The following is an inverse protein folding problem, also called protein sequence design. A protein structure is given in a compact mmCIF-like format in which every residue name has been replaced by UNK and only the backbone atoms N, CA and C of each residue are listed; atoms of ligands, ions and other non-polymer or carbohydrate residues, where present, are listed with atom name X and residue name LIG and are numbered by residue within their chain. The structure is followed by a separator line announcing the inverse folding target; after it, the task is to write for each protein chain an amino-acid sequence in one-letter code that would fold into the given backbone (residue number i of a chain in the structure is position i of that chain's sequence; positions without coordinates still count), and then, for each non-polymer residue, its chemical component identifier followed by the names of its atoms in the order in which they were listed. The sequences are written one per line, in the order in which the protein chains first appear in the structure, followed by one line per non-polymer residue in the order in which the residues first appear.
data_IF_686598566825
#
_entry.id   IF_686598566825
#
_cell.length_a   1.000
_cell.length_b   1.000
_cell.length_c   1.000
_cell.angle_alpha   90.00
_cell.angle_beta   90.00
_cell.angle_gamma   90.00
#
_symmetry.space_group_name_H-M   'P 1'
#
loop_
_entity.id
_entity.type
_entity.pdbx_description
1 polymer ?
#
# COMPACT_ATOMS: atom_id res chain seq x y z
N UNK A 1 33.26 -20.29 16.89
CA UNK A 1 32.11 -21.11 17.51
C UNK A 1 31.23 -20.02 18.88
N UNK A 2 30.35 -19.31 17.87
CA UNK A 2 29.71 -18.17 19.34
C UNK A 2 28.30 -18.96 19.52
N UNK A 3 28.69 -19.17 20.77
CA UNK A 3 27.28 -20.02 21.41
C UNK A 3 26.33 -18.66 20.98
N UNK A 4 25.38 -19.15 20.52
CA UNK A 4 24.13 -18.82 20.51
C UNK A 4 22.69 -19.50 21.37
N UNK A 5 22.90 -18.77 22.87
CA UNK A 5 22.23 -19.38 23.95
C UNK A 5 21.07 -19.16 23.51
N UNK A 6 20.65 -20.62 23.68
CA UNK A 6 18.74 -20.37 23.36
C UNK A 6 17.37 -19.64 23.77
N UNK A 7 16.42 -19.36 23.12
CA UNK A 7 15.33 -18.45 23.22
C UNK A 7 15.63 -17.12 23.35
N UNK A 8 15.66 -16.61 22.24
CA UNK A 8 15.55 -15.07 21.78
C UNK A 8 14.27 -14.83 21.20
N UNK A 9 12.69 -15.49 21.42
CA UNK A 9 11.75 -15.06 21.42
C UNK A 9 11.18 -14.28 22.53
N UNK A 10 11.38 -12.47 22.26
CA UNK A 10 10.11 -11.41 22.99
C UNK A 10 8.84 -11.97 22.53
N UNK A 11 8.16 -12.88 22.78
CA UNK A 11 6.67 -13.18 23.02
C UNK A 11 6.01 -13.81 24.05
N UNK A 12 4.55 -13.42 24.31
CA UNK A 12 4.45 -14.73 24.72
C UNK A 12 4.20 -16.09 24.25
N UNK A 13 4.31 -17.06 25.72
CA UNK A 13 4.12 -18.53 25.63
C UNK A 13 2.88 -18.68 24.96
N UNK A 14 2.13 -17.77 24.56
CA UNK A 14 0.67 -17.77 24.35
C UNK A 14 0.16 -17.16 23.74
N UNK A 15 -1.13 -17.38 23.01
CA UNK A 15 -1.75 -16.35 21.14
C UNK A 15 -2.23 -15.23 21.86
N UNK A 16 -2.26 -14.66 23.78
CA UNK A 16 -2.38 -13.51 24.05
C UNK A 16 -1.45 -12.48 24.09
N UNK A 17 -2.10 -11.07 23.44
CA UNK A 17 -1.18 -9.80 23.60
C UNK A 17 -0.47 -9.52 25.06
N UNK A 18 0.46 -8.46 24.34
CA UNK A 18 1.43 -8.30 26.00
C UNK A 18 0.26 -6.44 26.59
N UNK A 19 0.13 -6.88 27.63
CA UNK A 19 -0.26 -5.15 28.28
C UNK A 19 0.82 -4.78 28.72
N UNK A 20 0.94 -3.33 28.40
CA UNK A 20 1.57 -2.14 29.79
C UNK A 20 1.52 -2.01 30.88
N UNK A 21 2.40 -2.16 31.85
CA UNK A 21 2.66 -1.91 33.21
C UNK A 21 3.63 -1.49 34.08
N UNK A 22 3.55 -0.21 34.77
CA UNK A 22 4.26 0.27 35.76
C UNK A 22 4.35 -0.31 37.11
N UNK A 23 5.46 -0.60 37.61
CA UNK A 23 5.71 -0.96 39.43
C UNK A 23 6.49 -0.31 39.89
N UNK A 24 6.32 0.22 41.26
CA UNK A 24 6.97 1.07 42.04
C UNK A 24 7.84 0.28 43.43
N UNK A 25 9.24 0.36 43.15
CA UNK A 25 10.27 -0.38 44.27
C UNK A 25 10.31 0.54 45.08
N UNK A 26 10.97 -0.52 46.17
CA UNK A 26 11.35 -0.01 47.61
C UNK A 26 11.95 1.26 47.50
N UNK A 27 12.65 1.68 46.46
CA UNK A 27 13.09 3.40 46.31
C UNK A 27 12.73 4.39 45.76
N UNK A 28 11.47 4.21 45.62
CA UNK A 28 10.17 4.95 45.03
C UNK A 28 10.49 4.70 43.32
N UNK A 29 10.87 4.43 43.17
CA UNK A 29 11.73 4.54 41.43
C UNK A 29 10.81 3.59 40.76
N UNK A 30 10.23 4.00 39.60
CA UNK A 30 8.94 2.83 38.90
C UNK A 30 9.59 2.59 37.51
N UNK A 31 9.34 1.21 37.62
CA UNK A 31 9.85 0.10 36.52
C UNK A 31 8.47 -0.40 35.56
N UNK A 32 8.76 -0.04 33.96
CA UNK A 32 7.53 -0.31 33.82
C UNK A 32 7.88 -1.91 32.28
N UNK A 33 6.79 -2.29 32.24
CA UNK A 33 7.29 -3.56 31.78
C UNK A 33 5.78 -3.87 30.79
N UNK A 34 5.97 -5.08 29.71
CA UNK A 34 5.40 -5.58 28.75
C UNK A 34 5.05 -6.78 29.57
N UNK A 35 3.52 -7.18 29.87
CA UNK A 35 3.33 -8.98 30.33
C UNK A 35 2.56 -9.07 30.17
N UNK A 36 2.04 -10.83 29.82
CA UNK A 36 1.27 -11.00 29.82
C UNK A 36 0.13 -11.74 31.20
N UNK A 37 -0.38 -12.12 31.11
CA UNK A 37 -1.50 -12.89 31.89
C UNK A 37 -0.73 -14.10 33.07
N UNK A 38 -1.10 -13.94 33.67
CA UNK A 38 -0.17 -14.52 35.43
C UNK A 38 -0.24 -15.89 35.17
N UNK A 39 -0.54 -16.86 34.07
CA UNK A 39 -0.83 -18.13 33.54
C UNK A 39 0.16 -18.00 32.34
N UNK A 40 0.37 -17.50 31.74
CA UNK A 40 1.60 -17.47 30.92
C UNK A 40 3.11 -16.79 31.76
N UNK A 41 3.16 -15.94 32.53
CA UNK A 41 4.48 -15.70 33.57
C UNK A 41 5.67 -14.73 32.72
N UNK A 42 5.37 -14.28 31.63
CA UNK A 42 6.30 -13.51 30.79
C UNK A 42 6.30 -12.33 30.97
N UNK A 43 7.41 -12.02 30.97
CA UNK A 43 7.55 -10.32 31.15
C UNK A 43 8.54 -9.38 30.48
N UNK A 44 8.88 -8.67 29.73
CA UNK A 44 10.03 -7.84 29.36
C UNK A 44 10.09 -6.27 29.84
N UNK A 45 10.98 -5.92 30.23
CA UNK A 45 11.45 -4.90 30.40
C UNK A 45 11.04 -3.96 28.83
N UNK A 46 9.94 -2.64 29.47
CA UNK A 46 9.62 -1.93 28.06
C UNK A 46 10.32 -0.97 27.52
N UNK A 47 11.41 -0.37 28.28
CA UNK A 47 12.73 0.28 27.50
C UNK A 47 13.33 -0.38 26.52
N UNK A 48 13.64 -1.89 27.27
CA UNK A 48 14.35 -3.04 26.16
C UNK A 48 13.93 -3.40 24.91
N UNK A 49 12.39 -3.11 25.30
CA UNK A 49 11.27 -3.82 23.77
C UNK A 49 11.75 -2.62 22.80
N UNK A 50 11.23 -1.32 23.35
CA UNK A 50 10.93 -0.06 22.40
C UNK A 50 11.76 0.00 21.87
N UNK A 51 12.87 -0.32 22.23
CA UNK A 51 14.48 0.09 21.65
C UNK A 51 14.77 -0.58 20.83
N UNK A 52 14.44 -2.20 20.46
CA UNK A 52 14.67 -3.25 19.65
C UNK A 52 13.65 -2.79 18.43
N UNK A 53 12.38 -2.16 18.99
CA UNK A 53 11.35 -1.57 17.69
C UNK A 53 11.86 -0.32 17.46
N UNK A 54 12.47 0.60 17.83
CA UNK A 54 13.28 1.65 17.48
C UNK A 54 14.40 1.29 16.42
N UNK A 55 15.06 0.39 16.82
CA UNK A 55 16.40 -0.37 15.79
C UNK A 55 15.83 -1.09 14.42
N UNK A 56 14.53 -2.02 14.97
CA UNK A 56 13.89 -2.85 13.30
C UNK A 56 13.32 -1.50 12.48
N UNK A 57 12.54 -0.11 12.80
CA UNK A 57 12.04 0.55 12.00
C UNK A 57 13.27 0.99 11.77
N UNK A 58 14.53 1.47 12.31
CA UNK A 58 15.45 2.18 11.34
C UNK A 58 15.89 1.25 10.56
N UNK A 59 16.27 0.18 10.63
CA UNK A 59 16.66 -1.08 9.53
C UNK A 59 15.82 -1.24 8.57
N UNK A 60 14.13 -0.50 8.75
CA UNK A 60 13.31 -1.05 7.63
C UNK A 60 13.09 0.32 6.53
N UNK A 61 13.72 1.19 7.47
CA UNK A 61 13.69 2.45 6.45
C UNK A 61 14.93 2.58 5.85
N UNK A 62 15.94 2.24 6.46
CA UNK A 62 17.63 2.66 6.67
C UNK A 62 18.20 2.80 4.85
N UNK A 63 18.05 2.40 3.95
CA UNK A 63 18.43 2.00 2.37
C UNK A 63 17.51 3.10 1.67
N UNK A 64 17.47 4.37 1.09
CA UNK A 64 17.15 5.58 0.45
C UNK A 64 17.14 4.36 -0.74
N UNK A 65 17.84 3.26 -1.51
CA UNK A 65 17.67 2.80 -2.62
C UNK A 65 16.93 2.09 -2.72
N UNK A 66 16.70 0.93 -1.38
CA UNK A 66 15.51 0.24 -1.44
C UNK A 66 13.70 1.04 -1.41
N UNK A 67 13.61 2.01 -1.24
CA UNK A 67 12.44 2.82 -1.13
C UNK A 67 12.26 3.30 -2.84
N UNK A 68 13.24 3.98 -3.56
CA UNK A 68 13.60 4.32 -4.87
C UNK A 68 13.06 2.70 -5.54
N UNK A 69 13.44 1.73 -5.46
CA UNK A 69 13.26 0.65 -5.64
C UNK A 69 11.59 0.31 -5.66
N UNK A 70 11.39 0.52 -4.16
CA UNK A 70 9.85 -0.02 -4.13
C UNK A 70 9.08 0.33 -5.04
N UNK A 71 9.57 2.28 -4.34
CA UNK A 71 8.42 2.84 -5.59
C UNK A 71 8.39 2.92 -7.21
N UNK A 72 9.60 2.69 -7.28
CA UNK A 72 9.59 1.89 -9.04
C UNK A 72 9.10 0.46 -9.18
N UNK A 73 9.10 -0.31 -8.21
CA UNK A 73 8.53 -1.48 -8.81
C UNK A 73 6.80 -1.30 -8.58
N UNK A 74 6.31 -0.64 -7.59
CA UNK A 74 4.81 -0.43 -7.68
C UNK A 74 4.48 0.37 -8.56
N UNK A 75 5.26 1.26 -8.92
CA UNK A 75 4.47 1.83 -10.14
C UNK A 75 4.53 1.50 -11.96
N UNK A 76 5.61 0.79 -11.93
CA UNK A 76 6.00 -0.57 -12.90
C UNK A 76 4.53 -1.55 -12.60
N UNK A 77 4.47 -2.11 -11.69
CA UNK A 77 3.84 -2.62 -11.62
C UNK A 77 1.95 -2.15 -11.29
N UNK A 78 1.41 -1.16 -11.04
CA UNK A 78 0.55 -0.66 -11.50
C UNK A 78 0.41 -0.21 -13.16
N UNK A 79 1.23 0.12 -13.17
CA UNK A 79 1.33 0.24 -15.09
C UNK A 79 0.85 -1.11 -15.90
N UNK A 80 1.42 -2.35 -15.62
CA UNK A 80 1.47 -3.39 -16.60
C UNK A 80 0.21 -3.81 -16.23
N UNK A 81 -0.04 -3.80 -15.04
CA UNK A 81 -0.96 -5.26 -14.63
C UNK A 81 -2.48 -4.95 -15.02
N UNK A 82 -3.37 -4.21 -14.20
CA UNK A 82 -5.05 -3.36 -14.59
C UNK A 82 -5.13 -2.35 -15.24
N UNK A 83 -4.01 -1.71 -15.35
CA UNK A 83 -4.43 -0.50 -16.76
C UNK A 83 -4.22 -0.61 -18.40
N UNK A 84 -2.89 -1.49 -18.06
CA UNK A 84 -2.25 -1.63 -19.48
C UNK A 84 -3.78 -3.16 -20.28
N UNK A 85 -4.19 -3.69 -19.55
CA UNK A 85 -5.18 -4.53 -20.10
C UNK A 85 -6.54 -3.84 -20.29
N UNK A 86 -7.18 -2.67 -19.41
CA UNK A 86 -8.57 -1.90 -20.02
C UNK A 86 -7.76 -0.84 -20.95
N UNK A 87 -6.92 -0.25 -20.73
CA UNK A 87 -6.27 0.41 -21.90
C UNK A 87 -6.34 0.03 -23.18
N UNK A 88 -5.95 -1.51 -23.64
CA UNK A 88 -5.71 -2.39 -24.53
C UNK A 88 -7.19 -2.83 -24.81
N UNK A 89 -8.25 -2.89 -24.23
CA UNK A 89 -9.32 -3.48 -24.27
C UNK A 89 -10.40 -2.12 -25.00
N UNK A 90 -9.87 -0.69 -24.20
CA UNK A 90 -10.95 0.00 -24.84
C UNK A 90 -10.43 0.59 -26.43
N UNK A 91 -9.15 0.62 -26.31
CA UNK A 91 -8.58 0.78 -28.37
C UNK A 91 -9.25 0.05 -28.89
N UNK A 92 -8.91 -1.37 -28.26
CA UNK A 92 -9.47 -2.38 -29.41
C UNK A 92 -11.08 -2.02 -29.85
N UNK A 93 -11.79 -1.95 -29.12
CA UNK A 93 -13.64 -1.45 -29.01
C UNK A 93 -13.24 -0.37 -29.86
N UNK A 94 -12.56 0.87 -29.68
CA UNK A 94 -12.24 2.24 -30.82
C UNK A 94 -11.97 1.32 -32.02
N UNK A 95 -11.11 0.63 -31.90
CA UNK A 95 -10.61 -0.02 -33.54
C UNK A 95 -11.88 -0.40 -34.10
N UNK A 96 -12.54 -1.45 -33.29
CA UNK A 96 -13.74 -2.07 -33.86
C UNK A 96 -14.82 -1.66 -34.67
N UNK A 97 -15.49 -0.55 -33.64
CA UNK A 97 -16.38 0.69 -34.19
C UNK A 97 -15.47 1.69 -35.08
N UNK A 98 -14.59 1.86 -35.75
CA UNK A 98 -13.65 2.46 -36.90
C UNK A 98 -13.80 1.62 -37.78
N UNK A 99 -13.74 0.56 -37.40
CA UNK A 99 -13.88 -0.60 -38.71
C UNK A 99 -14.98 -0.52 -39.60
N UNK A 100 -16.41 -0.83 -38.25
CA UNK A 100 -17.61 -1.11 -38.64
C UNK A 100 -18.44 0.19 -39.38
N UNK A 101 -17.51 1.57 -39.14
CA UNK A 101 -18.37 2.81 -39.41
C UNK A 101 -17.62 3.11 -40.89
N UNK A 102 -16.63 2.01 -41.57
CA UNK A 102 -16.08 1.81 -42.58
C UNK A 102 -16.25 1.63 -43.53
N UNK A 103 -16.78 -0.11 -42.64
CA UNK A 103 -18.33 -0.84 -43.56
C UNK A 103 -19.57 -0.07 -43.74
N UNK A 104 -19.88 1.02 -43.10
CA UNK A 104 -21.29 1.53 -43.56
C UNK A 104 -20.58 2.45 -44.68
N UNK A 105 -19.67 3.05 -44.31
CA UNK A 105 -19.52 3.88 -45.61
C UNK A 105 -19.34 3.41 -47.30
N UNK A 106 -18.54 2.20 -46.80
CA UNK A 106 -18.54 1.38 -48.27
C UNK A 106 -20.06 0.87 -48.59
N UNK A 107 -20.69 0.06 -47.56
CA UNK A 107 -22.24 -0.07 -48.04
C UNK A 107 -23.16 0.73 -48.49
N UNK A 108 -22.89 2.21 -48.02
CA UNK A 108 -23.51 3.74 -48.40
C UNK A 108 -23.27 4.05 -49.92
N UNK A 109 -21.60 3.93 -50.18
CA UNK A 109 -21.40 4.06 -51.63
C UNK A 109 -22.24 3.45 -52.78
N UNK A 110 -22.10 1.44 -52.28
CA UNK A 110 -22.39 0.88 -52.96
C UNK A 110 -24.21 0.95 -53.33
N UNK A 111 -24.67 1.71 -52.35
CA UNK A 111 -25.98 1.92 -52.55
C UNK A 111 -26.59 0.73 -51.65
N UNK A 112 -26.19 -0.10 -51.10
CA UNK A 112 -26.86 -0.95 -50.20
C UNK A 112 -27.32 -0.24 -49.01
N UNK A 113 -26.99 0.95 -48.15
CA UNK A 113 -27.53 1.68 -46.76
C UNK A 113 -28.21 3.07 -47.62
N UNK A 114 -29.39 3.22 -47.20
CA UNK A 114 -29.72 4.24 -46.87
C UNK A 114 -28.80 5.57 -46.01
N UNK A 115 -29.89 6.86 -46.58
CA UNK A 115 -29.04 8.07 -45.71
C UNK A 115 -29.49 7.99 -44.22
N UNK A 116 -30.66 7.44 -43.75
CA UNK A 116 -31.20 7.88 -42.54
C UNK A 116 -30.54 6.91 -41.88
N UNK A 117 -30.28 5.32 -42.25
CA UNK A 117 -29.20 4.07 -41.36
C UNK A 117 -28.02 4.60 -41.25
N UNK A 118 -27.59 5.26 -42.62
CA UNK A 118 -25.59 5.76 -42.68
C UNK A 118 -25.93 6.41 -41.19
N UNK A 119 -26.71 7.69 -41.03
CA UNK A 119 -26.38 8.90 -40.58
C UNK A 119 -26.45 8.40 -38.93
N UNK A 120 -27.75 7.73 -38.83
CA UNK A 120 -27.70 6.70 -37.05
C UNK A 120 -26.67 6.25 -36.57
N UNK A 121 -26.04 5.31 -37.82
CA UNK A 121 -25.01 4.14 -37.41
C UNK A 121 -23.73 5.56 -37.02
N UNK A 122 -23.22 6.41 -37.72
CA UNK A 122 -22.44 7.36 -37.67
C UNK A 122 -22.64 7.98 -36.66
N UNK A 123 -23.79 8.22 -36.19
CA UNK A 123 -23.91 8.88 -34.98
C UNK A 123 -23.95 8.33 -33.41
N UNK A 124 -24.58 7.33 -33.75
CA UNK A 124 -24.42 6.41 -32.84
C UNK A 124 -22.78 5.39 -32.00
N UNK A 125 -22.52 5.60 -33.17
CA UNK A 125 -20.52 4.64 -33.40
C UNK A 125 -19.96 5.77 -32.82
N UNK A 126 -19.82 7.13 -33.66
CA UNK A 126 -19.10 8.35 -32.96
C UNK A 126 -18.98 8.84 -31.43
N UNK A 127 -20.89 8.73 -31.05
CA UNK A 127 -21.43 8.79 -29.62
C UNK A 127 -20.25 7.25 -28.68
N UNK A 128 -20.32 6.46 -29.04
CA UNK A 128 -19.53 5.28 -28.46
C UNK A 128 -18.12 5.45 -28.23
N UNK A 129 -17.38 6.03 -29.45
CA UNK A 129 -15.99 6.10 -29.65
C UNK A 129 -15.89 7.67 -28.83
N UNK A 130 -16.45 8.41 -28.57
CA UNK A 130 -15.96 9.16 -27.48
C UNK A 130 -16.16 9.16 -26.51
N UNK A 131 -17.39 8.06 -25.75
CA UNK A 131 -17.14 7.46 -24.46
C UNK A 131 -16.04 6.43 -24.42
N UNK A 132 -15.67 6.19 -25.32
CA UNK A 132 -14.19 5.32 -24.65
C UNK A 132 -12.88 6.08 -24.98
N UNK A 133 -13.25 6.88 -25.84
CA UNK A 133 -11.43 8.32 -25.79
C UNK A 133 -11.80 8.96 -23.48
N UNK A 134 -13.13 9.67 -23.80
CA UNK A 134 -13.16 10.10 -21.96
C UNK A 134 -12.50 8.78 -21.28
N UNK A 135 -13.12 7.59 -21.60
CA UNK A 135 -12.73 6.51 -20.13
C UNK A 135 -11.07 6.68 -20.76
N UNK A 136 -10.39 6.48 -21.63
CA UNK A 136 -9.26 6.50 -21.67
C UNK A 136 -8.38 7.98 -21.45
N UNK A 137 -9.35 8.96 -21.14
CA UNK A 137 -8.55 9.86 -20.99
C UNK A 137 -8.33 9.91 -19.10
N UNK A 138 -9.60 10.10 -18.18
CA UNK A 138 -9.66 8.84 -16.85
C UNK A 138 -8.58 8.32 -16.51
N UNK A 139 -8.25 7.18 -17.41
CA UNK A 139 -7.51 6.34 -16.65
C UNK A 139 -6.04 7.25 -17.33
N UNK A 140 -5.96 8.07 -17.80
CA UNK A 140 -4.27 8.83 -18.09
C UNK A 140 -4.41 9.61 -16.87
N UNK A 141 -5.30 10.64 -16.30
CA UNK A 141 -5.66 11.21 -15.13
C UNK A 141 -5.18 10.40 -14.17
N UNK A 142 -5.88 9.77 -13.53
CA UNK A 142 -5.85 8.85 -12.84
C UNK A 142 -4.25 8.06 -12.20
N UNK A 143 -3.61 7.72 -13.72
CA UNK A 143 -2.05 7.70 -13.50
C UNK A 143 -1.46 8.69 -12.71
N UNK A 144 -1.62 9.40 -13.37
CA UNK A 144 -0.79 11.21 -12.53
C UNK A 144 -0.77 10.99 -11.24
N UNK A 145 -2.58 10.93 -11.02
CA UNK A 145 -2.85 11.03 -9.23
C UNK A 145 -2.03 10.12 -8.57
N UNK A 146 -1.95 8.78 -8.81
CA UNK A 146 -1.58 7.67 -8.22
C UNK A 146 0.33 8.29 -8.31
N UNK A 147 0.56 7.70 -9.14
CA UNK A 147 1.94 8.74 -9.29
C UNK A 147 2.35 10.04 -8.58
N UNK A 148 1.86 10.70 -8.44
CA UNK A 148 2.34 11.73 -7.27
C UNK A 148 1.57 11.65 -6.08
N UNK A 149 1.15 10.43 -5.69
CA UNK A 149 0.34 10.18 -4.37
C UNK A 149 1.48 9.79 -4.11
N UNK A 150 1.82 8.50 -4.71
CA UNK A 150 3.88 7.72 -4.51
C UNK A 150 4.45 8.62 -4.52
N UNK A 151 5.10 9.62 -5.04
CA UNK A 151 5.68 10.73 -4.81
C UNK A 151 5.75 11.34 -3.45
N UNK A 152 4.71 11.76 -3.30
CA UNK A 152 4.68 12.16 -1.82
C UNK A 152 4.64 11.64 -1.03
N UNK A 153 4.41 10.45 -0.83
CA UNK A 153 4.26 9.40 0.73
C UNK A 153 5.57 9.04 0.71
N UNK A 154 6.10 8.65 -0.55
CA UNK A 154 7.66 7.79 -0.69
C UNK A 154 8.59 8.39 0.39
N UNK A 155 8.67 9.84 0.56
CA UNK A 155 9.29 10.95 1.28
C UNK A 155 8.61 10.86 2.92
N UNK A 156 7.45 10.65 3.31
CA UNK A 156 7.12 10.48 4.37
C UNK A 156 7.62 8.82 5.02
N UNK A 157 7.66 7.81 4.17
CA UNK A 157 8.17 6.60 4.54
C UNK A 157 9.91 6.55 5.44
N UNK A 158 10.65 7.80 4.49
CA UNK A 158 11.94 7.91 5.14
C UNK A 158 12.19 8.39 6.08
N UNK A 159 10.81 9.63 6.71
CA UNK A 159 11.34 10.41 8.13
C UNK A 159 10.32 9.22 8.87
N UNK A 160 9.92 8.47 8.89
CA UNK A 160 9.02 7.68 9.65
C UNK A 160 9.57 7.12 10.84
N UNK A 161 10.87 7.37 10.84
CA UNK A 161 11.75 6.91 11.78
C UNK A 161 11.61 7.36 13.02
N UNK A 162 12.41 8.95 12.12
CA UNK A 162 12.51 9.79 13.00
C UNK A 162 10.82 10.59 13.91
N UNK A 163 10.00 10.61 12.78
CA UNK A 163 8.28 10.73 13.16
C UNK A 163 8.02 9.65 14.12
N UNK A 164 8.15 8.73 14.32
CA UNK A 164 8.27 8.07 15.61
C UNK A 164 8.83 8.11 17.03
N UNK A 165 10.75 8.53 16.68
CA UNK A 165 10.95 8.33 17.91
C UNK A 165 10.97 10.28 18.39
N UNK A 166 10.70 10.90 17.62
CA UNK A 166 10.48 12.52 18.04
C UNK A 166 9.00 12.62 18.68
N UNK A 167 8.33 12.09 18.24
CA UNK A 167 7.01 12.11 18.36
C UNK A 167 6.52 11.84 19.86
N UNK A 168 5.26 12.11 20.12
CA UNK A 168 4.70 12.05 21.03
C UNK A 168 3.60 10.37 21.17
N UNK A 169 2.83 10.59 22.55
CA UNK A 169 2.51 8.61 22.44
C UNK A 169 1.50 8.38 20.78
N UNK A 170 0.76 9.51 21.15
CA UNK A 170 -0.06 9.35 19.76
C UNK A 170 0.45 9.62 18.37
N UNK A 171 1.02 10.12 17.77
CA UNK A 171 2.16 9.62 17.07
C UNK A 171 2.77 8.40 16.77
N UNK A 172 2.62 7.86 17.87
CA UNK A 172 3.83 6.94 17.75
C UNK A 172 2.82 5.81 17.85
N UNK A 173 1.09 5.67 18.15
CA UNK A 173 0.35 4.83 18.05
C UNK A 173 0.24 4.93 16.42
N UNK A 174 0.05 5.99 16.17
CA UNK A 174 -0.47 5.94 14.81
C UNK A 174 0.49 5.26 13.80
N UNK A 175 1.76 5.32 14.13
CA UNK A 175 2.93 4.32 13.24
C UNK A 175 2.53 3.31 13.74
N UNK A 176 2.68 2.67 14.78
CA UNK A 176 2.57 1.46 15.06
C UNK A 176 0.95 0.98 14.66
N UNK A 177 -0.21 1.44 14.26
CA UNK A 177 -1.56 1.18 13.80
C UNK A 177 -1.65 1.15 12.43
N UNK A 178 -0.72 1.82 11.75
CA UNK A 178 -0.42 1.65 10.34
C UNK A 178 0.61 0.84 9.87
N UNK A 179 1.36 0.36 10.52
CA UNK A 179 2.21 -0.94 10.02
C UNK A 179 1.74 -2.04 10.72
N UNK A 180 0.93 -2.50 11.60
CA UNK A 180 0.76 -3.58 12.51
C UNK A 180 -0.93 -3.39 12.75
N UNK A 181 -1.77 -3.25 11.57
CA UNK A 181 -2.79 -3.33 11.31
C UNK A 181 -4.13 -4.37 11.93
N UNK A 182 -3.35 -5.74 12.11
CA UNK A 182 -3.57 -6.87 13.40
C UNK A 182 -2.62 -6.29 14.38
N UNK A 183 -3.54 -6.55 15.68
CA UNK A 183 -2.97 -5.99 16.90
C UNK A 183 -2.03 -7.35 17.31
N UNK A 184 -1.40 -8.00 16.44
CA UNK A 184 -0.34 -8.73 17.10
C UNK A 184 0.83 -8.72 16.26
N UNK A 185 1.36 -8.47 17.79
CA UNK A 185 3.06 -7.73 18.22
C UNK A 185 3.48 -9.54 18.60
N UNK A 186 4.09 -9.77 17.05
CA UNK A 186 5.22 -10.32 17.27
C UNK A 186 6.58 -10.25 16.81
N UNK A 187 7.39 -10.06 18.09
CA UNK A 187 8.77 -9.53 18.29
C UNK A 187 9.63 -10.72 18.16
N UNK A 188 10.84 -11.04 16.44
CA UNK A 188 11.28 -11.61 16.49
C UNK A 188 11.12 -13.15 15.79
N UNK A 189 12.14 -13.93 14.44
CA UNK A 189 13.51 -13.13 14.14
C UNK A 189 13.31 -12.07 13.20
N UNK A 190 11.83 -11.86 12.33
CA UNK A 190 11.36 -11.47 11.11
C UNK A 190 10.14 -10.44 11.58
N UNK A 191 10.13 -9.22 11.93
CA UNK A 191 8.97 -8.68 11.00
C UNK A 191 9.07 -8.52 9.55
N UNK A 192 8.17 -9.76 9.00
CA UNK A 192 7.30 -9.50 8.37
C UNK A 192 6.74 -7.99 7.81
N UNK A 193 7.05 -6.84 7.65
CA UNK A 193 5.86 -5.80 7.60
C UNK A 193 4.68 -6.83 6.42
N UNK A 194 3.63 -6.67 6.35
CA UNK A 194 3.06 -7.44 5.38
C UNK A 194 3.52 -5.24 4.39
N UNK A 195 4.10 -5.58 3.28
CA UNK A 195 4.15 -4.93 2.26
C UNK A 195 2.59 -4.16 1.55
N UNK A 196 1.88 -3.67 2.89
CA UNK A 196 0.62 -2.58 2.96
C UNK A 196 1.30 -1.52 3.72
N UNK A 197 2.26 -0.86 3.88
CA UNK A 197 2.42 0.35 4.24
C UNK A 197 1.80 1.36 3.61
N UNK A 198 1.12 1.25 2.16
CA UNK A 198 0.56 2.23 1.08
C UNK A 198 -1.11 2.37 1.53
N UNK A 199 -1.83 1.34 1.86
CA UNK A 199 -3.13 1.30 1.79
C UNK A 199 -3.16 2.15 2.58
N UNK A 200 -2.50 1.65 4.23
CA UNK A 200 -2.86 2.35 5.42
C UNK A 200 -2.62 3.82 5.59
N UNK A 201 -1.74 4.94 5.15
CA UNK A 201 -1.66 5.78 4.83
C UNK A 201 -2.01 6.51 3.82
N UNK A 202 -2.92 6.29 2.96
CA UNK A 202 -4.28 6.48 1.87
C UNK A 202 -5.29 6.85 2.94
N UNK A 203 -5.60 6.47 4.35
CA UNK A 203 -6.45 7.01 5.12
C UNK A 203 -6.35 7.97 5.89
N UNK A 204 -5.19 9.01 5.55
CA UNK A 204 -4.54 10.28 6.25
C UNK A 204 -4.37 11.57 5.54
#
# INVERSE_FOLDING_TARGET
MHNFGSDRRRRPKCANTLTGSSSRGKLGKYYTYYHCSSKCGVRFKAKEVNKIFERQLMELVSKEPMVEIFKNTFLENFKTKTQKIERTKLLKEIDDLNYRLQKALIQKIDGELDNEDYNFIKKTTNEQIHMFEVSLSNLADENLQITQLIKSESKKIFHLPKYYMDGDIEQQRQVLGSMFPEKSFLMEPYIKPHVLILPSLLYF
#
